data_IF_042421375250
#
_entry.id   IF_042421375250
#
_cell.length_a   1.000
_cell.length_b   1.000
_cell.length_c   1.000
_cell.angle_alpha   90.00
_cell.angle_beta   90.00
_cell.angle_gamma   90.00
#
_symmetry.space_group_name_H-M   'P 1'
#
loop_
_entity.id
_entity.type
_entity.pdbx_description
1 polymer ?
#
# COMPACT_ATOMS: atom_id res chain seq x y z
N UNK A 1 27.22 13.61 3.35
CA UNK A 1 25.97 13.17 2.47
C UNK A 1 25.01 13.17 1.94
N UNK A 2 24.52 14.35 1.06
CA UNK A 2 23.96 15.03 0.79
C UNK A 2 22.65 14.11 0.68
N UNK A 3 21.29 14.12 1.31
CA UNK A 3 20.27 13.25 1.60
C UNK A 3 18.88 13.72 0.67
N UNK A 4 19.20 14.50 -0.28
CA UNK A 4 18.45 15.15 -1.54
C UNK A 4 18.98 14.77 -2.86
N UNK A 5 18.60 13.96 -3.77
CA UNK A 5 18.19 13.21 -4.81
C UNK A 5 17.34 13.80 -6.31
N UNK A 6 17.90 14.02 -7.09
CA UNK A 6 17.28 15.34 -8.02
C UNK A 6 15.88 14.04 -8.45
N UNK A 7 15.04 14.24 -8.77
CA UNK A 7 13.90 13.34 -9.35
C UNK A 7 14.44 12.90 -10.80
N UNK A 8 14.31 12.01 -11.29
CA UNK A 8 14.23 10.92 -12.59
C UNK A 8 13.00 12.35 -13.31
N UNK A 9 14.01 12.40 -15.01
CA UNK A 9 13.20 12.91 -15.86
C UNK A 9 11.48 12.21 -16.09
N UNK A 10 10.59 13.14 -16.74
CA UNK A 10 9.11 12.36 -16.94
C UNK A 10 9.22 11.12 -17.36
N UNK A 11 10.08 10.99 -18.55
CA UNK A 11 9.56 9.92 -19.74
C UNK A 11 10.64 8.56 -19.05
N UNK A 12 11.78 8.78 -17.98
CA UNK A 12 12.22 7.51 -17.34
C UNK A 12 11.13 7.56 -15.87
N UNK A 13 10.63 8.28 -15.49
CA UNK A 13 9.31 7.92 -14.25
C UNK A 13 8.30 7.10 -14.83
N UNK A 14 8.02 7.89 -16.41
CA UNK A 14 6.98 7.27 -16.72
C UNK A 14 6.98 5.43 -17.21
N UNK A 15 8.14 5.12 -18.21
CA UNK A 15 9.11 4.13 -17.86
C UNK A 15 9.23 3.26 -17.19
N UNK A 16 9.16 3.25 -15.56
CA UNK A 16 9.37 2.74 -14.32
C UNK A 16 7.75 2.19 -14.58
N UNK A 17 6.75 3.03 -14.66
CA UNK A 17 5.27 3.37 -14.40
C UNK A 17 4.67 2.01 -15.13
N UNK A 18 5.19 2.15 -16.89
CA UNK A 18 4.80 0.90 -17.33
C UNK A 18 4.82 -0.24 -16.84
N UNK A 19 6.44 -0.27 -16.19
CA UNK A 19 7.17 -1.48 -16.08
C UNK A 19 6.33 -1.98 -14.43
N UNK A 20 5.82 -1.42 -14.02
CA UNK A 20 5.15 -1.42 -12.74
C UNK A 20 3.84 -2.19 -13.01
N UNK A 21 2.80 -1.21 -14.12
CA UNK A 21 1.79 -1.81 -14.68
C UNK A 21 1.82 -3.19 -15.19
N UNK A 22 3.07 -3.64 -16.14
CA UNK A 22 3.45 -4.74 -16.10
C UNK A 22 3.36 -5.92 -15.28
N UNK A 23 3.98 -5.48 -13.97
CA UNK A 23 4.41 -6.47 -12.55
C UNK A 23 2.51 -6.73 -12.31
N UNK A 24 1.48 -5.66 -12.14
CA UNK A 24 0.76 -5.52 -11.71
C UNK A 24 -0.74 -6.91 -12.24
N UNK A 25 -0.16 -6.56 -14.03
CA UNK A 25 -1.10 -7.15 -14.70
C UNK A 25 -0.60 -8.70 -15.41
N UNK A 26 0.81 -8.93 -15.30
CA UNK A 26 1.13 -10.25 -15.63
C UNK A 26 1.01 -11.06 -14.16
N UNK A 27 -0.08 -12.17 -14.76
CA UNK A 27 -0.27 -12.89 -13.80
C UNK A 27 0.47 -13.34 -13.14
N UNK A 28 1.89 -14.11 -13.61
CA UNK A 28 2.88 -14.69 -13.12
C UNK A 28 3.68 -13.42 -11.70
N UNK A 29 3.60 -12.35 -11.85
CA UNK A 29 4.38 -10.98 -11.32
C UNK A 29 3.46 -10.77 -10.57
N UNK A 30 2.00 -10.96 -10.50
CA UNK A 30 0.98 -10.54 -9.26
C UNK A 30 1.02 -10.39 -7.60
N UNK A 31 1.33 -11.70 -7.61
CA UNK A 31 1.76 -11.93 -5.85
C UNK A 31 2.88 -10.62 -5.63
N UNK A 32 3.99 -9.99 -6.09
CA UNK A 32 4.31 -9.44 -5.48
C UNK A 32 3.97 -8.63 -5.28
N UNK A 33 3.69 -7.38 -6.25
CA UNK A 33 2.51 -6.51 -6.12
C UNK A 33 1.08 -6.96 -4.80
N UNK A 34 0.86 -7.90 -5.01
CA UNK A 34 -0.51 -8.38 -4.39
C UNK A 34 0.48 -8.05 -2.52
N UNK A 35 1.48 -8.85 -2.30
CA UNK A 35 1.90 -9.09 -0.83
C UNK A 35 1.89 -7.61 -0.79
N UNK A 36 2.81 -6.79 -1.68
CA UNK A 36 3.13 -5.38 -1.40
C UNK A 36 1.77 -4.30 -0.68
N UNK A 37 0.54 -5.06 -1.54
CA UNK A 37 -1.45 -3.98 -1.71
C UNK A 37 -1.61 -3.86 -0.37
N UNK A 38 -1.46 -6.01 0.09
CA UNK A 38 -2.14 -6.40 1.19
C UNK A 38 -1.23 -5.92 2.81
N UNK A 39 -0.26 -5.70 2.10
CA UNK A 39 0.98 -4.76 3.68
C UNK A 39 0.15 -3.61 3.70
N UNK A 40 0.10 -3.01 2.89
CA UNK A 40 -0.06 -1.50 2.60
C UNK A 40 -1.99 -1.20 3.23
N UNK A 41 -2.49 -2.33 2.60
CA UNK A 41 -3.91 -2.31 3.36
C UNK A 41 -3.98 -2.78 4.55
N UNK A 42 -3.34 -3.66 5.30
CA UNK A 42 -3.91 -4.41 6.41
C UNK A 42 -3.14 -3.15 7.74
N UNK A 43 -2.10 -2.78 6.93
CA UNK A 43 -1.30 -1.90 7.74
C UNK A 43 -2.20 -0.40 8.45
N UNK A 44 -3.07 -0.48 6.98
CA UNK A 44 -4.16 1.00 6.88
C UNK A 44 -5.15 0.71 7.93
N UNK A 45 -5.19 -0.49 8.15
CA UNK A 45 -6.79 -0.87 9.37
C UNK A 45 -5.97 -0.94 10.67
N UNK A 46 -4.65 -1.16 10.57
CA UNK A 46 -4.14 -1.03 11.84
C UNK A 46 -3.74 0.09 12.66
N UNK A 47 -3.18 0.94 11.65
CA UNK A 47 -3.15 2.86 11.65
C UNK A 47 -4.34 3.43 12.16
N UNK A 48 -5.40 2.94 11.63
CA UNK A 48 -6.49 4.00 11.63
C UNK A 48 -6.95 3.35 12.95
N UNK A 49 -7.28 1.95 13.11
CA UNK A 49 -8.08 1.34 14.43
C UNK A 49 -7.07 2.05 15.81
N UNK A 50 -6.21 1.97 15.92
CA UNK A 50 -5.07 2.81 16.99
C UNK A 50 -5.59 4.17 16.64
N UNK A 51 -5.88 5.04 15.52
CA UNK A 51 -6.21 6.21 15.98
C UNK A 51 -7.34 6.47 16.67
N UNK A 52 -8.16 5.64 16.08
CA UNK A 52 -9.80 5.52 16.48
C UNK A 52 -9.46 4.88 18.35
N UNK A 53 -8.75 4.12 18.60
CA UNK A 53 -8.92 3.41 19.47
C UNK A 53 -9.46 2.30 19.71
N UNK A 54 -9.48 1.56 18.68
CA UNK A 54 -9.62 -0.11 18.46
C UNK A 54 -8.31 -0.50 19.38
N UNK A 55 -7.83 -1.14 19.97
CA UNK A 55 -6.60 -1.85 20.37
C UNK A 55 -6.55 -3.14 18.87
N UNK A 56 -5.24 -3.36 18.63
CA UNK A 56 -5.09 -3.87 17.64
C UNK A 56 -4.78 -5.60 18.49
N UNK A 57 -5.32 -6.49 18.09
CA UNK A 57 -5.48 -7.69 18.63
C UNK A 57 -4.11 -9.11 17.55
N UNK A 58 -4.43 -8.19 16.52
CA UNK A 58 -3.16 -8.70 15.48
C UNK A 58 -3.73 -8.60 13.55
N UNK A 59 -2.55 -9.17 12.71
CA UNK A 59 -2.80 -8.90 12.13
C UNK A 59 -2.27 -10.03 10.76
N UNK A 60 -2.95 -10.77 10.16
CA UNK A 60 -2.70 -12.19 9.51
C UNK A 60 -2.42 -11.75 8.41
N UNK A 61 -1.53 -12.32 7.49
CA UNK A 61 -1.38 -12.66 5.87
C UNK A 61 -1.30 -13.91 5.50
N UNK A 62 -2.01 -14.33 4.48
CA UNK A 62 -1.65 -15.93 4.02
C UNK A 62 -0.39 -15.65 2.74
N UNK A 63 -0.41 -17.13 2.22
CA UNK A 63 0.40 -17.18 1.30
C UNK A 63 -0.36 -16.73 -0.13
N UNK A 64 -1.35 -16.54 -0.29
CA UNK A 64 -2.19 -16.34 -1.43
C UNK A 64 -2.49 -14.09 -1.19
N UNK A 65 -1.90 -13.81 -0.09
CA UNK A 65 -2.08 -12.03 -0.43
C UNK A 65 -3.02 -12.21 0.09
N UNK A 66 -3.61 -12.66 0.75
CA UNK A 66 -4.98 -11.86 1.70
C UNK A 66 -4.31 -11.89 2.93
N UNK A 67 -5.37 -11.07 3.71
CA UNK A 67 -5.41 -10.05 5.09
C UNK A 67 -6.13 -10.39 5.86
N UNK A 68 -6.33 -10.05 6.96
CA UNK A 68 -6.94 -9.47 7.92
C UNK A 68 -6.44 -8.53 9.10
N UNK A 69 -6.86 -7.56 9.74
CA UNK A 69 -6.57 -7.04 11.00
C UNK A 69 -7.92 -6.96 11.64
N UNK A 70 -7.56 -7.76 12.75
CA UNK A 70 -8.74 -8.18 14.18
C UNK A 70 -8.33 -7.00 15.00
N UNK A 71 -9.15 -6.77 16.36
CA UNK A 71 -9.00 -6.33 17.19
C UNK A 71 -9.81 -6.77 18.56
N UNK A 72 -9.37 -5.71 19.58
CA UNK A 72 -9.29 -6.28 20.81
C UNK A 72 -10.88 -6.00 21.22
N UNK A 73 -11.34 -5.17 20.98
CA UNK A 73 -13.00 -4.69 21.54
C UNK A 73 -13.89 -4.40 20.32
N UNK A 74 -15.12 -4.77 20.28
CA UNK A 74 -16.37 -4.52 19.32
C UNK A 74 -16.32 -3.81 18.51
N UNK A 75 -16.02 -3.73 16.78
CA UNK A 75 -15.84 -2.32 16.86
C UNK A 75 -17.25 -2.01 15.48
N UNK A 76 -17.97 -1.05 16.04
CA UNK A 76 -19.14 -0.80 15.67
C UNK A 76 -19.30 0.60 15.21
N UNK A 77 -20.18 1.16 14.76
CA UNK A 77 -20.63 2.40 14.47
C UNK A 77 -19.74 3.16 13.54
N UNK A 78 -19.62 4.79 13.28
CA UNK A 78 -19.00 5.14 12.64
C UNK A 78 -17.44 4.97 12.48
N UNK A 79 -16.79 4.29 13.53
CA UNK A 79 -15.43 4.31 13.69
C UNK A 79 -15.15 2.85 12.98
N UNK A 80 -15.65 2.29 12.99
CA UNK A 80 -15.61 0.84 12.09
C UNK A 80 -15.84 0.92 10.42
N UNK A 81 -17.01 2.22 10.40
CA UNK A 81 -17.16 2.25 8.64
C UNK A 81 -15.20 3.07 8.60
N UNK A 82 -15.43 4.29 8.88
CA UNK A 82 -13.71 4.79 8.41
C UNK A 82 -12.76 3.31 8.45
N UNK A 83 -12.69 2.76 9.80
CA UNK A 83 -11.39 1.49 9.64
C UNK A 83 -11.87 1.14 7.81
N UNK A 84 -13.09 0.64 7.89
CA UNK A 84 -12.89 -0.71 6.97
C UNK A 84 -13.27 0.39 5.28
N UNK A 85 -13.46 1.85 5.61
CA UNK A 85 -13.43 2.22 4.28
C UNK A 85 -11.75 2.54 3.73
N UNK A 86 -11.08 3.12 4.48
CA UNK A 86 -9.59 3.27 4.26
C UNK A 86 -8.80 2.07 4.57
N UNK A 87 -9.05 1.22 4.44
CA UNK A 87 -7.75 -0.32 3.81
C UNK A 87 -7.92 -0.19 2.68
N UNK A 88 -8.57 0.11 1.99
CA UNK A 88 -8.54 -0.19 0.18
C UNK A 88 -7.90 1.34 -0.46
N UNK A 89 -7.88 2.20 0.21
CA UNK A 89 -7.23 3.74 -0.29
C UNK A 89 -5.73 3.68 0.54
N UNK A 90 -5.59 3.06 1.64
CA UNK A 90 -4.43 3.09 2.04
C UNK A 90 -3.01 2.66 0.93
N UNK A 91 -2.83 1.91 0.60
CA UNK A 91 -2.25 1.76 -0.60
C UNK A 91 -1.76 2.63 -1.47
N UNK A 92 -2.70 3.25 -1.97
CA UNK A 92 -2.76 4.43 -2.72
C UNK A 92 -2.23 5.72 -2.01
N UNK A 93 -2.75 6.18 -1.08
CA UNK A 93 -2.77 7.14 0.18
C UNK A 93 -0.78 7.05 0.47
N UNK A 94 -0.45 5.67 0.77
CA UNK A 94 1.34 5.59 0.69
C UNK A 94 1.73 6.05 -0.70
N UNK A 95 1.51 5.49 -2.02
CA UNK A 95 1.75 5.52 -3.35
C UNK A 95 2.09 7.34 -3.51
N UNK A 96 0.84 7.96 -2.80
CA UNK A 96 0.91 9.69 -3.45
C UNK A 96 1.94 10.44 -2.41
N UNK A 97 2.31 9.48 -0.98
CA UNK A 97 2.80 10.73 0.25
C UNK A 97 4.60 9.42 -0.09
N UNK A 98 4.86 8.80 -1.02
CA UNK A 98 6.28 8.07 -1.51
C UNK A 98 6.21 9.10 -3.00
N UNK A 99 5.47 9.71 -3.89
CA UNK A 99 5.11 10.12 -5.32
C UNK A 99 5.89 11.58 -4.38
N UNK A 100 5.43 12.38 -3.67
CA UNK A 100 5.07 13.76 -2.77
C UNK A 100 6.94 13.65 -2.25
N UNK A 101 7.39 12.83 -1.84
CA UNK A 101 8.79 12.92 -1.25
C UNK A 101 10.03 12.67 -1.94
N UNK A 102 9.51 11.75 -3.39
CA UNK A 102 10.25 11.89 -4.50
C UNK A 102 10.09 12.88 -4.94
N UNK A 103 9.54 13.74 -5.54
CA UNK A 103 9.35 15.47 -6.31
C UNK A 103 9.93 16.31 -5.05
N UNK A 104 9.94 16.22 -4.06
CA UNK A 104 10.64 16.83 -2.96
C UNK A 104 12.03 16.58 -2.65
N UNK A 105 13.18 15.39 -3.76
CA UNK A 105 14.02 15.14 -3.39
C UNK A 105 14.34 14.01 -2.43
N UNK A 106 13.37 13.51 -1.60
CA UNK A 106 13.60 12.97 -0.49
C UNK A 106 13.18 11.37 -0.95
N UNK A 107 14.22 10.74 -1.63
CA UNK A 107 13.73 9.41 -2.61
C UNK A 107 14.52 8.31 -1.79
N UNK A 108 15.14 8.62 -0.73
CA UNK A 108 15.77 7.49 0.39
C UNK A 108 15.04 7.16 1.30
N UNK A 109 14.12 8.84 2.08
CA UNK A 109 13.04 8.89 2.77
C UNK A 109 11.99 7.58 2.34
N UNK A 110 11.50 7.47 0.96
CA UNK A 110 10.56 6.65 1.01
C UNK A 110 11.14 5.07 1.15
N UNK A 111 11.95 4.83 0.88
CA UNK A 111 12.59 3.36 1.61
C UNK A 111 12.82 2.92 3.28
N UNK A 112 13.36 4.19 3.58
CA UNK A 112 13.58 4.36 5.07
C UNK A 112 12.18 3.66 5.82
N UNK A 113 11.15 5.05 5.31
CA UNK A 113 9.59 5.09 5.68
C UNK A 113 9.26 3.48 5.48
N UNK A 114 9.59 2.71 3.92
CA UNK A 114 8.83 1.27 3.90
C UNK A 114 9.38 0.71 4.79
N UNK A 115 10.61 0.66 4.86
CA UNK A 115 11.29 0.04 6.57
C UNK A 115 10.77 -0.20 7.40
N UNK A 116 10.48 1.20 8.21
CA UNK A 116 9.93 1.26 9.30
C UNK A 116 8.33 1.18 9.02
N UNK A 117 7.96 1.28 8.70
CA UNK A 117 6.12 0.77 8.53
C UNK A 117 6.26 -1.07 8.17
N UNK A 118 7.34 -1.24 8.18
CA UNK A 118 6.85 -3.13 7.73
C UNK A 118 7.48 -3.41 8.87
N UNK A 119 8.72 -2.53 9.61
CA UNK A 119 8.75 -3.24 10.90
C UNK A 119 7.94 -2.99 11.94
N UNK A 120 7.21 -1.75 12.04
CA UNK A 120 5.52 -1.66 12.54
C UNK A 120 4.69 -2.59 12.17
N UNK A 121 4.77 -2.74 11.14
CA UNK A 121 3.41 -4.03 10.66
C UNK A 121 4.12 -5.31 11.20
N UNK A 122 5.38 -5.80 11.07
CA UNK A 122 6.14 -6.59 11.83
C UNK A 122 5.30 -7.36 13.11
N UNK A 123 5.43 -5.71 14.46
CA UNK A 123 5.05 -6.35 15.48
C UNK A 123 3.81 -5.88 15.80
N UNK A 124 2.68 -6.35 14.52
CA UNK A 124 1.21 -6.34 15.07
C UNK A 124 0.85 -7.75 14.71
N UNK A 125 1.85 -8.78 13.90
CA UNK A 125 1.77 -9.91 13.62
C UNK A 125 1.11 -11.21 14.45
N UNK A 126 -0.05 -11.79 13.96
CA UNK A 126 -0.46 -12.74 15.07
C UNK A 126 -0.52 -14.19 14.60
N UNK A 127 0.46 -14.93 14.97
CA UNK A 127 -0.01 -16.61 14.99
C UNK A 127 -1.29 -17.39 14.28
N UNK A 128 -1.73 -18.04 13.00
CA UNK A 128 -0.61 -18.14 12.05
C UNK A 128 -0.69 -17.03 10.99
N UNK A 129 0.58 -16.59 10.49
CA UNK A 129 0.80 -15.49 9.73
C UNK A 129 1.86 -15.95 8.39
N UNK A 130 1.54 -15.78 7.46
CA UNK A 130 3.13 -16.18 6.27
C UNK A 130 3.63 -14.63 6.57
N UNK A 131 3.06 -14.10 7.00
CA UNK A 131 3.87 -12.26 6.98
C UNK A 131 5.11 -12.65 8.15
N UNK A 132 5.14 -13.20 8.90
CA UNK A 132 6.50 -14.02 9.44
C UNK A 132 7.31 -14.43 8.83
N UNK A 133 7.42 -14.67 7.11
CA UNK A 133 8.47 -14.99 6.59
C UNK A 133 8.40 -13.47 5.51
N UNK A 134 7.28 -13.11 4.96
CA UNK A 134 7.67 -12.15 3.95
C UNK A 134 7.70 -10.84 4.80
N UNK A 135 7.21 -10.13 5.55
CA UNK A 135 7.64 -9.08 6.28
C UNK A 135 9.39 -8.73 6.83
N UNK A 136 10.06 -10.08 7.78
CA UNK A 136 11.45 -9.98 7.59
C UNK A 136 12.21 -10.00 6.23
N UNK A 137 11.52 -10.61 5.01
CA UNK A 137 12.40 -11.17 3.70
C UNK A 137 12.59 -9.62 3.47
N UNK A 138 11.12 -8.89 3.14
CA UNK A 138 11.09 -7.34 2.45
C UNK A 138 11.98 -6.60 3.35
N UNK A 139 12.01 -6.50 4.73
CA UNK A 139 12.89 -5.90 5.72
C UNK A 139 14.43 -6.08 5.04
N UNK A 140 14.78 -6.98 5.26
CA UNK A 140 16.46 -7.45 4.53
C UNK A 140 16.70 -6.95 3.08
N UNK A 141 15.52 -7.13 2.48
CA UNK A 141 16.15 -6.91 1.06
C UNK A 141 16.17 -5.72 0.92
N UNK A 142 14.84 -4.59 1.42
CA UNK A 142 15.23 -2.84 1.71
C UNK A 142 16.20 -2.47 2.26
N UNK A 143 16.70 -3.13 3.46
CA UNK A 143 17.96 -2.38 4.37
C UNK A 143 18.84 -3.24 3.64
N UNK A 144 19.28 -4.06 3.17
CA UNK A 144 20.28 -4.30 2.27
C UNK A 144 20.82 -3.26 1.03
N UNK A 145 19.50 -3.21 0.08
CA UNK A 145 19.39 -2.13 -0.71
C UNK A 145 20.12 -0.77 -0.22
N UNK A 146 19.13 -0.65 0.65
CA UNK A 146 19.99 0.92 1.05
C UNK A 146 21.17 1.00 1.27
N UNK A 147 22.00 -0.19 1.56
CA UNK A 147 22.97 0.30 2.37
C UNK A 147 24.00 -0.40 1.30
N UNK A 148 23.55 -1.07 0.50
CA UNK A 148 24.45 -1.69 -0.53
C UNK A 148 24.86 -1.89 -1.99
N UNK A 149 23.64 -1.65 -2.22
CA UNK A 149 23.25 -1.44 -4.13
C UNK A 149 23.24 0.48 -4.36
N UNK A 150 23.91 0.42 -5.70
CA UNK A 150 24.09 1.96 -6.19
C UNK A 150 23.06 2.77 -6.27
N UNK A 151 22.88 3.98 -6.08
CA UNK A 151 22.02 5.12 -5.85
C UNK A 151 20.91 4.75 -7.23
N UNK A 152 21.76 4.63 -8.75
CA UNK A 152 20.15 4.10 -9.52
C UNK A 152 19.62 2.78 -9.06
N UNK A 153 19.88 2.12 -8.42
CA UNK A 153 19.07 0.95 -8.30
C UNK A 153 17.96 1.21 -7.15
N UNK A 154 18.51 2.23 -6.01
CA UNK A 154 17.50 2.44 -5.05
C UNK A 154 16.64 3.54 -5.50
N UNK A 155 16.98 4.35 -6.46
CA UNK A 155 15.84 5.16 -7.27
C UNK A 155 15.07 4.51 -8.12
N UNK A 156 15.18 3.64 -9.19
CA UNK A 156 14.60 2.59 -9.26
C UNK A 156 13.53 2.22 -8.29
N UNK A 157 13.80 1.48 -7.02
CA UNK A 157 13.16 0.76 -6.12
C UNK A 157 12.37 2.03 -5.91
N UNK A 158 12.73 3.21 -5.24
CA UNK A 158 11.75 3.72 -4.86
C UNK A 158 10.44 4.26 -5.69
N UNK A 159 10.49 4.34 -6.59
CA UNK A 159 9.82 5.17 -8.16
C UNK A 159 9.00 3.12 -8.17
N UNK A 160 9.56 2.29 -8.64
CA UNK A 160 8.53 1.27 -8.58
C UNK A 160 7.69 1.22 -7.34
N UNK A 161 8.48 0.89 -6.17
CA UNK A 161 7.26 0.75 -5.02
C UNK A 161 5.91 1.80 -5.07
N UNK A 162 6.36 2.81 -5.35
CA UNK A 162 5.60 4.02 -5.62
C UNK A 162 4.65 3.55 -6.75
N UNK A 163 5.29 3.67 -7.79
CA UNK A 163 4.07 3.06 -9.23
C UNK A 163 3.02 1.23 -8.54
N UNK A 164 3.79 0.83 -7.88
CA UNK A 164 3.46 -0.63 -7.34
C UNK A 164 2.03 -0.32 -6.40
N UNK A 165 2.55 0.91 -5.41
CA UNK A 165 1.00 1.36 -4.52
C UNK A 165 0.16 1.74 -5.17
N UNK A 166 0.57 2.55 -6.13
CA UNK A 166 -0.19 3.38 -6.56
C UNK A 166 -1.47 2.18 -7.87
N UNK A 167 -0.65 1.45 -8.71
CA UNK A 167 -1.46 0.64 -9.90
C UNK A 167 -2.26 -0.45 -8.80
N UNK A 168 -1.53 -1.40 -7.75
CA UNK A 168 -2.27 -2.09 -7.07
C UNK A 168 -3.44 -2.08 -6.38
N UNK A 169 -3.39 -1.26 -6.20
CA UNK A 169 -4.57 -0.17 -5.47
C UNK A 169 -5.98 0.05 -5.83
N UNK A 170 -5.87 0.21 -7.53
CA UNK A 170 -6.89 0.35 -8.46
C UNK A 170 -7.12 -0.73 -8.61
N UNK A 171 -6.47 -1.87 -9.10
CA UNK A 171 -6.18 -3.25 -9.77
C UNK A 171 -7.50 -4.10 -8.81
N UNK A 172 -6.79 -4.24 -7.28
CA UNK A 172 -7.49 -4.72 -6.30
C UNK A 172 -8.90 -4.23 -5.91
N UNK A 173 -9.28 -2.80 -6.37
CA UNK A 173 -10.54 -2.06 -5.42
C UNK A 173 -11.33 -2.42 -6.93
N UNK A 174 -10.68 -2.60 -8.31
CA UNK A 174 -11.28 -3.46 -9.40
C UNK A 174 -11.92 -4.77 -9.44
N UNK A 175 -11.20 -5.54 -9.04
CA UNK A 175 -11.32 -6.66 -8.76
C UNK A 175 -11.79 -7.53 -8.07
N UNK A 176 -12.14 -7.34 -6.56
CA UNK A 176 -12.41 -7.60 -5.55
C UNK A 176 -13.37 -6.63 -4.32
N UNK A 177 -12.91 -5.53 -4.53
CA UNK A 177 -13.82 -3.89 -4.20
C UNK A 177 -15.51 -4.83 -3.54
N UNK A 178 -15.98 -5.36 -4.67
CA UNK A 178 -17.30 -5.79 -3.89
C UNK A 178 -17.84 -7.19 -3.09
N UNK A 179 -16.68 -8.06 -3.33
CA UNK A 179 -16.13 -9.29 -2.85
C UNK A 179 -15.49 -9.47 -1.36
N UNK A 180 -15.07 -8.24 -0.75
CA UNK A 180 -13.79 -7.90 0.44
C UNK A 180 -15.00 -7.96 1.17
N UNK A 181 -14.42 -8.62 2.67
CA UNK A 181 -15.10 -8.53 3.71
C UNK A 181 -15.14 -6.93 4.16
N UNK A 182 -14.62 -6.31 4.08
CA UNK A 182 -14.45 -4.52 4.32
C UNK A 182 -15.88 -4.35 3.49
N UNK A 183 -16.31 -4.46 2.33
CA UNK A 183 -17.69 -4.25 1.46
C UNK A 183 -18.47 -4.86 2.46
N UNK A 184 -18.97 -6.26 2.80
CA UNK A 184 -19.54 -7.14 4.04
C UNK A 184 -19.86 -6.24 5.45
N UNK A 185 -18.51 -5.69 6.01
CA UNK A 185 -18.61 -4.96 7.17
C UNK A 185 -19.07 -3.41 6.85
N UNK A 186 -19.64 -2.80 5.58
CA UNK A 186 -19.69 -1.47 5.58
C UNK A 186 -21.09 -1.67 5.35
N UNK A 187 -21.59 -2.36 4.45
CA UNK A 187 -22.74 -3.10 3.86
C UNK A 187 -23.67 -3.47 5.43
N UNK A 188 -23.03 -3.96 5.81
CA UNK A 188 -23.79 -4.61 7.20
C UNK A 188 -23.94 -3.66 8.58
N UNK A 189 -23.23 -2.60 8.29
CA UNK A 189 -23.13 -0.90 9.49
C UNK A 189 -24.55 0.12 8.75
N UNK A 190 -24.12 0.20 7.14
CA UNK A 190 -24.82 1.50 6.80
C UNK A 190 -25.98 1.49 5.86
N UNK A 191 -26.20 -0.19 5.27
CA UNK A 191 -27.65 -1.03 4.43
C UNK A 191 -27.05 -0.52 3.12
N UNK A 192 -26.07 0.64 2.92
CA UNK A 192 -25.49 0.84 1.78
C UNK A 192 -24.57 -0.61 0.93
N UNK A 193 -25.15 -0.51 -0.49
CA UNK A 193 -25.04 -1.76 -0.96
C UNK A 193 -23.29 -2.18 -1.65
N UNK A 194 -22.75 -2.99 -1.52
CA UNK A 194 -21.18 -3.50 -1.29
C UNK A 194 -20.60 -2.72 -2.91
N UNK A 195 -21.27 -2.64 -3.88
CA UNK A 195 -20.99 -2.23 -5.16
C UNK A 195 -20.80 -0.61 -5.17
N UNK A 196 -21.64 0.22 -4.36
CA UNK A 196 -21.01 1.41 -3.98
C UNK A 196 -19.90 1.75 -3.24
N UNK A 197 -19.38 0.89 -2.24
CA UNK A 197 -17.95 1.09 -1.56
C UNK A 197 -17.07 0.43 -2.89
N UNK A 198 -17.58 -0.51 -3.63
CA UNK A 198 -16.45 -0.69 -4.64
C UNK A 198 -16.05 0.70 -5.38
N UNK A 199 -16.94 0.96 -5.82
CA UNK A 199 -16.89 2.10 -6.96
C UNK A 199 -16.22 3.52 -6.32
N UNK A 200 -16.38 3.81 -5.00
CA UNK A 200 -15.92 4.42 -4.35
C UNK A 200 -14.41 4.26 -3.79
N UNK A 201 -13.95 3.12 -3.73
CA UNK A 201 -12.44 2.48 -3.91
C UNK A 201 -11.82 2.97 -5.11
N UNK A 202 -12.79 2.42 -6.17
CA UNK A 202 -12.00 2.76 -7.36
C UNK A 202 -12.02 4.01 -8.19
N UNK A 203 -13.13 4.75 -7.46
CA UNK A 203 -12.70 6.32 -8.08
C UNK A 203 -11.32 7.05 -7.25
N UNK A 204 -11.96 6.54 -6.12
CA UNK A 204 -10.73 7.15 -5.18
C UNK A 204 -8.95 6.84 -5.67
N UNK A 205 -8.64 5.25 -5.75
CA UNK A 205 -7.63 4.69 -6.48
C UNK A 205 -7.22 5.43 -7.47
N UNK A 206 -8.33 5.62 -8.76
CA UNK A 206 -7.92 6.05 -10.41
C UNK A 206 -7.57 7.40 -10.08
N UNK A 207 -8.44 7.91 -9.05
CA UNK A 207 -8.11 9.11 -8.58
C UNK A 207 -6.61 9.51 -8.32
N UNK A 208 -5.79 8.59 -7.07
CA UNK A 208 -4.57 8.41 -6.79
C UNK A 208 -3.43 8.18 -7.66
N UNK A 209 -3.87 7.67 -9.06
CA UNK A 209 -3.04 7.25 -10.01
C UNK A 209 -3.27 8.54 -10.84
N UNK A 210 -3.96 8.92 -11.17
CA UNK A 210 -4.18 10.77 -12.14
C UNK A 210 -3.11 11.12 -11.55
N UNK A 211 -3.18 11.44 -10.40
CA UNK A 211 -2.89 12.14 -9.24
C UNK A 211 -1.47 11.83 -9.38
N UNK A 212 -0.76 10.66 -9.25
CA UNK A 212 0.63 10.35 -9.39
C UNK A 212 1.15 10.22 -10.33
N UNK A 213 0.51 10.22 -11.73
CA UNK A 213 0.93 10.97 -13.33
C UNK A 213 1.34 11.94 -13.22
N UNK A 214 0.76 13.10 -12.63
CA UNK A 214 0.51 14.20 -12.83
C UNK A 214 1.71 14.95 -11.85
N UNK A 215 2.43 14.52 -10.96
CA UNK A 215 3.18 14.34 -9.83
C UNK A 215 4.88 13.83 -10.54
N UNK A 216 4.54 12.42 -11.13
CA UNK A 216 5.71 11.94 -10.83
C UNK A 216 6.18 12.09 -12.98
N UNK A 217 5.59 12.51 -13.45
CA UNK A 217 5.62 12.54 -15.17
C UNK A 217 5.22 13.65 -15.42
N UNK A 218 4.16 14.17 -14.95
CA UNK A 218 4.43 15.86 -15.97
C UNK A 218 4.77 17.06 -15.04
N UNK A 219 4.91 16.28 -13.97
CA UNK A 219 5.93 17.72 -12.95
C UNK A 219 4.87 19.48 -12.83
N UNK A 220 3.26 18.43 -12.95
CA UNK A 220 2.76 19.80 -12.51
C UNK A 220 1.74 19.56 -11.58
#
# INVERSE_FOLDING_TARGET
MSTTQAPLPGPEAALIGFAALAVVMVQILSPLAEHLNVMAHEGTHAITGSIVGFGIKGIEINPIAEGGTSYHWPTLGPRRVLTSFVGYLGPSAFGLAAAKLITLGHIIAVLWLAVIFLVLLLLQLAPPSFGFVTVPAAIAALYVLIRYAPTGLQVVTAYGMTWLLLLSGARVALQHGANAGDADTLNGITHLPRQLWALLWLAGTLGAVYIGVRILVLRA
#
